data_IF_153628743186
#
_entry.id   IF_153628743186
#
_cell.length_a   1.000
_cell.length_b   1.000
_cell.length_c   1.000
_cell.angle_alpha   90.00
_cell.angle_beta   90.00
_cell.angle_gamma   90.00
#
_symmetry.space_group_name_H-M   'P 1'
#
loop_
_entity.id
_entity.type
_entity.pdbx_description
1 polymer ?
#
# COMPACT_ATOMS: atom_id res chain seq x y z
N UNK A 1 1.46 -11.77 -23.47
CA UNK A 1 0.20 -12.31 -23.17
C UNK A 1 -0.55 -11.32 -23.81
N UNK A 2 -1.19 -11.49 -24.66
CA UNK A 2 -2.55 -10.81 -25.08
C UNK A 2 -3.07 -9.90 -24.24
N UNK A 3 -3.54 -8.67 -24.19
CA UNK A 3 -3.90 -7.62 -23.43
C UNK A 3 -5.07 -8.88 -22.44
N UNK A 4 -5.63 -8.46 -21.29
CA UNK A 4 -5.86 -8.80 -20.47
C UNK A 4 -5.25 -10.45 -19.90
N UNK A 5 -4.83 -11.19 -20.43
CA UNK A 5 -4.19 -12.27 -19.79
C UNK A 5 -2.77 -12.33 -18.82
N UNK A 6 -3.59 -12.94 -17.58
CA UNK A 6 -2.53 -12.22 -16.34
C UNK A 6 -1.67 -13.63 -16.30
N UNK A 7 -0.33 -14.12 -16.09
CA UNK A 7 0.38 -15.34 -16.07
C UNK A 7 0.78 -14.96 -14.64
N UNK A 8 0.52 -15.96 -13.87
CA UNK A 8 0.39 -16.46 -12.24
C UNK A 8 1.68 -17.50 -13.04
N UNK A 9 2.84 -16.57 -11.62
CA UNK A 9 4.46 -17.93 -11.59
C UNK A 9 4.08 -19.04 -11.01
N UNK A 10 3.16 -18.05 -9.71
CA UNK A 10 2.27 -19.21 -8.62
C UNK A 10 1.69 -20.44 -9.56
N UNK A 11 2.29 -21.06 -9.62
CA UNK A 11 1.15 -22.77 -10.55
C UNK A 11 -0.49 -22.98 -10.11
N UNK A 12 -0.69 -21.90 -8.84
CA UNK A 12 -2.30 -22.05 -8.14
C UNK A 12 -2.75 -20.54 -7.49
N UNK A 13 -2.09 -19.89 -7.62
CA UNK A 13 -2.39 -18.15 -7.30
C UNK A 13 -2.73 -18.52 -5.65
N UNK A 14 -1.78 -19.32 -5.03
CA UNK A 14 -1.81 -19.06 -3.39
C UNK A 14 -1.25 -17.88 -3.02
N UNK A 15 0.14 -17.39 -3.53
CA UNK A 15 0.63 -16.57 -3.11
C UNK A 15 -0.16 -15.20 -3.40
N UNK A 16 -0.78 -15.09 -4.20
CA UNK A 16 -1.78 -13.89 -4.64
C UNK A 16 -2.85 -13.74 -3.77
N UNK A 17 -3.41 -14.78 -3.66
CA UNK A 17 -4.56 -14.60 -2.92
C UNK A 17 -3.80 -14.83 -1.47
N UNK A 18 -2.88 -15.44 -0.85
CA UNK A 18 -2.43 -14.44 0.44
C UNK A 18 -1.96 -13.60 0.31
N UNK A 19 -1.32 -12.91 -0.14
CA UNK A 19 -1.01 -11.48 -0.17
C UNK A 19 -2.18 -10.17 -0.19
N UNK A 20 -3.23 -10.59 -0.90
CA UNK A 20 -4.78 -10.13 -0.98
C UNK A 20 -5.11 -10.28 0.42
N UNK A 21 -5.10 -11.36 0.87
CA UNK A 21 -5.59 -11.74 2.46
C UNK A 21 -5.42 -10.64 3.51
N UNK A 22 -3.60 -10.37 3.79
CA UNK A 22 -3.42 -9.46 4.67
C UNK A 22 -3.97 -8.00 3.94
N UNK A 23 -4.33 -7.50 2.77
CA UNK A 23 -5.07 -6.29 2.67
C UNK A 23 -6.16 -6.28 2.61
N UNK A 24 -6.74 -7.24 2.19
CA UNK A 24 -8.70 -7.35 2.13
C UNK A 24 -9.17 -7.95 3.85
N UNK A 25 -8.45 -8.69 4.11
CA UNK A 25 -8.77 -9.68 5.15
C UNK A 25 -9.20 -9.76 6.66
N UNK A 26 -7.97 -8.63 6.95
CA UNK A 26 -7.42 -7.67 8.43
C UNK A 26 -9.28 -7.20 8.86
N UNK A 27 -9.73 -6.65 8.03
CA UNK A 27 -11.12 -6.01 8.19
C UNK A 27 -11.61 -6.46 9.42
N UNK A 28 -11.92 -8.08 9.15
CA UNK A 28 -12.70 -9.07 9.95
C UNK A 28 -12.06 -8.80 11.27
N UNK A 29 -11.07 -8.50 11.50
CA UNK A 29 -10.30 -8.90 12.62
C UNK A 29 -10.00 -7.07 13.23
N UNK A 30 -10.73 -6.91 13.35
CA UNK A 30 -10.75 -4.96 13.38
C UNK A 30 -9.56 -4.33 12.96
N UNK A 31 -8.77 -4.57 12.10
CA UNK A 31 -7.26 -4.51 11.37
C UNK A 31 -7.71 -3.97 10.30
N UNK A 32 -7.45 -2.63 9.92
CA UNK A 32 -8.04 -1.55 8.96
C UNK A 32 -6.81 -1.09 8.15
N UNK A 33 -6.84 -0.71 7.05
CA UNK A 33 -5.55 -0.05 6.65
C UNK A 33 -5.82 1.17 6.30
N UNK A 34 -4.92 1.95 7.83
CA UNK A 34 -5.93 3.29 7.93
C UNK A 34 -5.85 4.33 6.83
N UNK A 35 -4.78 4.04 6.29
CA UNK A 35 -4.51 5.20 5.15
C UNK A 35 -6.11 5.18 4.48
N UNK A 36 -6.44 3.28 3.80
CA UNK A 36 -7.22 4.09 2.85
C UNK A 36 -8.77 3.92 3.65
N UNK A 37 -8.86 3.60 5.32
CA UNK A 37 -10.08 4.44 5.83
C UNK A 37 -10.12 5.95 6.06
N UNK A 38 -8.71 6.63 6.34
CA UNK A 38 -9.06 7.90 6.16
C UNK A 38 -9.30 8.79 4.62
N UNK A 39 -8.56 8.42 3.64
CA UNK A 39 -8.17 9.10 2.72
C UNK A 39 -8.88 8.35 1.48
N UNK A 40 -9.79 7.39 1.35
CA UNK A 40 -10.42 6.37 0.66
C UNK A 40 -9.48 6.16 -0.45
N UNK A 41 -10.77 6.00 -1.49
CA UNK A 41 -9.94 5.32 -2.66
C UNK A 41 -9.48 5.82 -4.02
N UNK A 42 -10.13 7.37 -3.78
CA UNK A 42 -9.32 8.02 -5.20
C UNK A 42 -8.45 9.07 -4.46
N UNK A 43 -7.83 8.96 -3.46
CA UNK A 43 -6.23 8.96 -3.15
C UNK A 43 -5.48 7.90 -3.88
N UNK A 44 -4.25 7.82 -4.51
CA UNK A 44 -3.70 6.78 -5.17
C UNK A 44 -2.48 6.73 -4.87
N UNK A 45 -1.96 7.64 -3.32
CA UNK A 45 -0.95 6.81 -2.85
C UNK A 45 0.10 6.13 -2.94
N UNK A 46 1.42 6.07 -3.23
CA UNK A 46 2.20 5.02 -3.44
C UNK A 46 3.57 5.91 -2.46
N UNK A 47 4.17 4.46 -1.84
CA UNK A 47 5.51 4.23 -1.37
C UNK A 47 6.66 3.96 -2.36
N UNK A 48 6.44 3.13 -3.49
CA UNK A 48 7.39 3.10 -4.06
C UNK A 48 6.95 3.40 -5.33
N UNK A 49 8.32 3.25 -6.46
CA UNK A 49 8.18 3.80 -7.84
C UNK A 49 9.55 2.71 -8.18
N UNK A 50 9.08 2.35 -9.66
CA UNK A 50 10.00 1.81 -10.92
C UNK A 50 10.05 2.66 -11.74
N UNK A 51 11.78 3.29 -11.95
CA UNK A 51 12.32 4.14 -12.91
C UNK A 51 12.92 3.05 -13.72
N UNK A 52 12.54 3.46 -15.28
CA UNK A 52 13.34 2.90 -16.15
C UNK A 52 13.66 3.70 -17.36
N UNK A 53 14.78 4.27 -17.43
CA UNK A 53 15.50 5.33 -18.55
C UNK A 53 14.94 6.56 -18.76
N UNK A 54 14.62 7.27 -17.12
CA UNK A 54 14.11 8.22 -16.65
C UNK A 54 12.53 7.85 -16.61
N UNK A 55 11.49 7.16 -17.09
CA UNK A 55 10.53 7.27 -17.09
C UNK A 55 9.74 6.32 -15.91
N UNK A 56 8.57 6.32 -15.29
CA UNK A 56 7.63 5.90 -13.85
C UNK A 56 7.27 4.65 -15.32
N UNK A 57 7.62 3.77 -14.57
CA UNK A 57 6.86 2.14 -15.48
C UNK A 57 6.26 1.31 -14.49
N UNK A 58 6.31 1.51 -13.02
CA UNK A 58 5.67 1.52 -12.27
C UNK A 58 5.07 1.92 -10.83
N UNK A 59 4.05 1.95 -10.02
CA UNK A 59 4.07 2.63 -8.81
C UNK A 59 3.93 1.67 -7.52
N UNK A 60 3.55 1.12 -6.42
CA UNK A 60 3.50 0.37 -5.91
C UNK A 60 2.92 1.22 -4.32
N UNK A 61 2.44 0.29 -3.95
CA UNK A 61 1.81 0.89 -2.14
C UNK A 61 1.91 -0.27 -1.44
N UNK A 62 3.23 -0.90 -0.80
CA UNK A 62 3.44 -1.83 -0.28
C UNK A 62 3.76 -1.57 1.23
N UNK A 63 4.04 -0.33 1.81
CA UNK A 63 4.22 0.02 2.93
C UNK A 63 2.50 0.27 3.05
N UNK A 64 1.73 -0.02 5.03
CA UNK A 64 0.57 -0.06 5.27
C UNK A 64 0.95 0.10 6.57
N UNK A 65 -0.49 1.05 7.12
CA UNK A 65 -0.48 0.75 8.68
C UNK A 65 -2.15 -0.13 8.76
N UNK A 66 -1.97 -1.16 9.59
CA UNK A 66 -2.85 -1.49 9.85
C UNK A 66 -3.20 -1.46 11.30
N UNK A 67 -4.49 -1.08 11.86
CA UNK A 67 -4.91 -0.95 13.46
C UNK A 67 -6.59 -1.04 13.63
N UNK A 68 -6.75 -0.87 14.94
CA UNK A 68 -7.85 -0.69 14.76
C UNK A 68 -8.48 0.74 15.15
N UNK A 69 -9.99 0.18 14.47
CA UNK A 69 -10.46 1.61 14.83
C UNK A 69 -10.76 2.37 15.57
N UNK A 70 -10.97 1.89 16.82
CA UNK A 70 -10.95 1.92 18.17
C UNK A 70 -9.73 2.79 18.84
N UNK A 71 -8.54 2.81 18.21
CA UNK A 71 -7.52 3.39 18.75
C UNK A 71 -7.52 4.93 17.86
N UNK A 72 -8.44 5.33 17.29
CA UNK A 72 -9.10 6.66 16.79
C UNK A 72 -7.98 7.20 15.69
N UNK A 73 -7.68 6.73 14.73
CA UNK A 73 -6.96 7.11 13.89
C UNK A 73 -7.15 8.42 13.54
N UNK A 74 -6.14 9.67 13.20
CA UNK A 74 -6.47 11.08 12.94
C UNK A 74 -6.26 11.29 11.49
N UNK A 75 -4.65 11.30 11.39
CA UNK A 75 -4.07 11.02 9.88
C UNK A 75 -3.40 9.88 9.33
N UNK A 76 -3.26 9.66 8.27
CA UNK A 76 -2.65 8.61 7.55
C UNK A 76 -1.74 9.02 5.90
N UNK A 77 -0.53 9.09 6.06
CA UNK A 77 0.18 9.68 4.76
C UNK A 77 1.57 9.11 4.69
N UNK A 78 1.99 9.65 3.41
CA UNK A 78 3.06 8.70 2.85
C UNK A 78 4.40 10.39 3.13
N UNK A 79 5.04 9.73 3.88
CA UNK A 79 6.33 11.02 3.75
C UNK A 79 7.24 10.93 2.28
N UNK A 80 6.71 11.66 1.56
CA UNK A 80 7.42 11.39 -0.03
C UNK A 80 8.60 11.82 0.20
N UNK A 81 9.42 12.39 1.12
CA UNK A 81 10.80 13.36 1.05
C UNK A 81 11.64 12.04 1.29
N UNK A 82 11.68 11.12 1.55
CA UNK A 82 12.61 10.29 1.90
C UNK A 82 12.88 9.94 0.33
N UNK A 83 11.88 9.21 -0.39
CA UNK A 83 12.32 8.73 -1.88
C UNK A 83 12.67 9.72 -2.59
N UNK A 84 11.92 10.98 -2.63
CA UNK A 84 12.17 12.05 -3.32
C UNK A 84 13.84 12.79 -3.20
N UNK A 85 14.27 12.52 -2.01
CA UNK A 85 15.42 13.17 -1.61
C UNK A 85 16.60 12.07 -1.78
N UNK A 86 15.98 10.69 -1.95
CA UNK A 86 17.19 9.79 -2.13
C UNK A 86 17.83 9.31 -1.05
N UNK A 87 16.54 9.43 0.26
CA UNK A 87 17.25 8.54 1.30
C UNK A 87 16.52 7.04 1.42
N UNK A 88 15.87 6.76 0.65
CA UNK A 88 15.37 5.49 0.36
C UNK A 88 14.65 5.57 -1.21
N UNK A 89 14.07 3.73 -1.44
CA UNK A 89 14.07 3.73 -2.68
C UNK A 89 11.99 3.83 -2.17
N UNK A 90 11.85 3.76 -1.02
CA UNK A 90 10.87 3.81 -0.39
C UNK A 90 9.98 5.38 0.26
N UNK A 91 8.91 5.40 0.02
CA UNK A 91 8.56 6.60 0.95
C UNK A 91 8.20 6.24 2.94
N UNK A 92 8.75 6.61 3.76
CA UNK A 92 8.14 6.05 5.11
C UNK A 92 6.03 6.78 4.77
N UNK A 93 5.82 6.03 5.24
CA UNK A 93 4.44 5.95 5.96
C UNK A 93 4.25 6.43 7.77
N UNK A 94 3.24 7.15 7.90
CA UNK A 94 3.03 7.64 9.04
C UNK A 94 1.54 7.76 9.60
N UNK A 95 1.32 7.67 10.66
CA UNK A 95 -0.14 7.68 10.98
C UNK A 95 -0.28 8.46 12.54
N UNK A 96 -0.96 9.04 13.00
CA UNK A 96 -1.38 9.66 14.43
C UNK A 96 -2.87 9.04 14.76
N UNK A 97 -2.91 8.82 15.95
CA UNK A 97 -3.75 8.36 16.65
C UNK A 97 -4.07 9.13 17.62
N UNK A 98 -5.28 9.62 18.18
CA UNK A 98 -5.97 10.40 19.40
C UNK A 98 -6.80 9.84 20.22
N UNK A 99 -6.13 10.06 21.66
CA UNK A 99 -6.33 8.88 22.83
C UNK A 99 -7.32 10.06 23.57
#
# INVERSE_FOLDING_TARGET
LKDGQVRFSDKEGRWDARERSVIQGLTEYNLYDIFRLLNGYESQEFSWLLRRKGKIIARRRFDHIFAAKTLNPDTCDYIHSFRKELLSDHSAIEATFKI
#
